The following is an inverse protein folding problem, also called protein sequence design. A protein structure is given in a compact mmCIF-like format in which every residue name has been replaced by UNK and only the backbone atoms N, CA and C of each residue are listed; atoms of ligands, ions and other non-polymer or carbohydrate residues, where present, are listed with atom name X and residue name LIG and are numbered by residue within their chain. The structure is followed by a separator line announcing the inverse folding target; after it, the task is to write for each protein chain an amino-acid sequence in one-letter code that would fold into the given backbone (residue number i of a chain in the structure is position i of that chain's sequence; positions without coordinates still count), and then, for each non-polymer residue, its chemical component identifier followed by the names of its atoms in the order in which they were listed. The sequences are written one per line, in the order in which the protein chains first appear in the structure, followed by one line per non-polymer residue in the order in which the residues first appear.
data_IF_184283956571
#
_entry.id   IF_184283956571
#
_cell.length_a   1.000
_cell.length_b   1.000
_cell.length_c   1.000
_cell.angle_alpha   90.00
_cell.angle_beta   90.00
_cell.angle_gamma   90.00
#
_symmetry.space_group_name_H-M   'P 1'
#
loop_
_entity.id
_entity.type
_entity.pdbx_description
1 polymer ?
#
# COMPACT_ATOMS: atom_id res chain seq x y z
N UNK A 1 69.44 -27.99 -45.91
CA UNK A 1 69.55 -28.42 -44.61
C UNK A 1 68.40 -27.93 -43.84
N UNK A 2 66.80 -28.42 -42.90
CA UNK A 2 65.86 -27.74 -42.80
C UNK A 2 66.28 -26.43 -41.82
N UNK A 3 66.12 -25.61 -41.11
CA UNK A 3 64.21 -25.50 -40.40
C UNK A 3 63.35 -24.30 -40.37
N UNK A 4 62.53 -23.90 -40.98
CA UNK A 4 61.38 -23.91 -40.40
C UNK A 4 60.76 -23.66 -38.74
N UNK A 5 59.54 -22.65 -39.07
CA UNK A 5 58.91 -22.20 -37.57
C UNK A 5 59.64 -21.15 -36.66
N UNK A 6 58.75 -19.97 -36.39
CA UNK A 6 57.05 -19.64 -36.58
C UNK A 6 56.65 -18.66 -36.31
N UNK A 7 55.41 -18.38 -36.46
CA UNK A 7 54.37 -17.00 -36.27
C UNK A 7 54.39 -17.35 -34.55
N UNK A 8 54.28 -16.49 -33.66
CA UNK A 8 53.32 -16.37 -32.50
C UNK A 8 52.53 -15.86 -32.73
N UNK A 9 51.47 -15.93 -32.86
CA UNK A 9 50.25 -15.58 -32.70
C UNK A 9 49.65 -14.37 -31.52
N UNK A 10 49.64 -13.54 -31.88
CA UNK A 10 49.10 -13.00 -30.45
C UNK A 10 47.54 -13.21 -30.54
N UNK A 11 46.84 -13.93 -29.35
CA UNK A 11 45.35 -14.50 -29.57
C UNK A 11 44.94 -14.05 -28.17
N UNK A 12 44.20 -12.47 -28.07
CA UNK A 12 43.79 -11.93 -26.96
C UNK A 12 42.16 -12.51 -27.25
N UNK A 13 42.27 -13.98 -26.59
CA UNK A 13 40.60 -14.03 -26.27
C UNK A 13 39.90 -13.29 -25.08
N UNK A 14 38.77 -12.00 -25.52
CA UNK A 14 38.26 -11.51 -24.15
C UNK A 14 37.02 -13.10 -24.32
N UNK A 15 37.37 -13.07 -22.81
CA UNK A 15 36.10 -14.03 -21.80
C UNK A 15 35.49 -13.03 -20.92
N UNK A 16 35.54 -11.69 -20.92
CA UNK A 16 34.95 -10.99 -19.88
C UNK A 16 33.53 -10.58 -20.35
N UNK A 17 32.77 -10.74 -21.43
CA UNK A 17 31.86 -9.43 -21.74
C UNK A 17 30.69 -9.91 -21.64
N UNK A 18 30.19 -11.32 -21.81
CA UNK A 18 28.69 -11.66 -21.12
C UNK A 18 28.44 -11.49 -19.80
N UNK A 19 29.19 -11.20 -19.46
CA UNK A 19 28.90 -11.55 -17.66
C UNK A 19 28.30 -10.17 -17.02
N UNK A 20 28.84 -9.12 -17.97
CA UNK A 20 28.84 -7.44 -17.40
C UNK A 20 27.54 -6.98 -18.10
N UNK A 21 27.72 -7.48 -19.68
CA UNK A 21 26.24 -6.68 -20.39
C UNK A 21 24.81 -7.69 -19.61
N UNK A 22 24.89 -8.81 -19.23
CA UNK A 22 23.78 -9.31 -18.16
C UNK A 22 23.53 -8.73 -17.09
N UNK A 23 25.02 -8.30 -16.35
CA UNK A 23 24.15 -7.60 -14.85
C UNK A 23 23.46 -6.31 -15.23
N UNK A 24 24.55 -5.30 -16.21
CA UNK A 24 23.56 -3.78 -16.49
C UNK A 24 22.35 -3.99 -16.77
N UNK A 25 22.17 -5.34 -17.71
CA UNK A 25 20.08 -5.00 -18.03
C UNK A 25 19.85 -5.12 -17.03
N UNK A 26 19.97 -6.18 -16.09
CA UNK A 26 19.34 -6.63 -14.83
C UNK A 26 19.33 -6.00 -13.52
N UNK A 27 20.18 -4.59 -13.70
CA UNK A 27 19.59 -3.77 -11.96
C UNK A 27 18.42 -2.78 -12.38
N UNK A 28 18.33 -2.45 -13.68
CA UNK A 28 17.34 -1.69 -13.65
C UNK A 28 15.98 -2.19 -13.40
N UNK A 29 15.81 -3.67 -13.69
CA UNK A 29 14.64 -4.42 -13.47
C UNK A 29 14.55 -4.29 -11.85
N UNK A 30 15.82 -5.28 -11.48
CA UNK A 30 15.57 -5.17 -9.92
C UNK A 30 15.65 -3.79 -8.88
N UNK A 31 16.09 -2.60 -9.25
CA UNK A 31 15.76 -1.32 -8.93
C UNK A 31 14.36 -1.43 -8.79
N UNK A 32 13.73 -1.20 -10.00
CA UNK A 32 11.97 -1.01 -10.37
C UNK A 32 11.22 -1.76 -9.38
N UNK A 33 11.82 -3.14 -9.11
CA UNK A 33 10.96 -4.40 -8.08
C UNK A 33 11.59 -3.49 -6.97
N UNK A 34 12.40 -3.07 -6.25
CA UNK A 34 12.47 -2.91 -4.78
C UNK A 34 12.05 -1.66 -4.79
N UNK A 35 11.64 -0.81 -6.22
CA UNK A 35 10.95 0.52 -5.97
C UNK A 35 9.38 0.36 -5.51
N UNK A 36 9.22 -0.79 -6.17
CA UNK A 36 7.73 -1.26 -5.94
C UNK A 36 7.20 -1.56 -4.56
N UNK A 37 8.35 -1.93 -3.92
CA UNK A 37 8.13 -3.02 -2.69
C UNK A 37 8.52 -1.73 -1.72
N UNK A 38 9.20 -0.88 -1.90
CA UNK A 38 9.28 0.17 -0.92
C UNK A 38 8.37 1.17 -0.96
N UNK A 39 7.56 1.30 -2.18
CA UNK A 39 6.16 2.48 -2.43
C UNK A 39 5.12 1.84 -1.32
N UNK A 40 4.66 3.69 -0.74
CA UNK A 40 3.46 3.24 -0.04
C UNK A 40 2.70 4.09 -0.32
N UNK A 41 2.83 4.97 -1.30
CA UNK A 41 1.39 5.66 -2.06
C UNK A 41 0.85 4.78 -3.41
N UNK A 42 -0.43 4.49 -3.11
CA UNK A 42 -1.32 3.69 -4.20
C UNK A 42 -0.87 3.98 -5.89
N UNK A 43 -0.77 5.39 -6.19
CA UNK A 43 -0.56 6.10 -7.37
C UNK A 43 0.72 5.24 -7.92
N UNK A 44 1.47 5.89 -6.91
CA UNK A 44 2.94 5.33 -7.38
C UNK A 44 3.42 4.02 -7.45
N UNK A 45 2.95 2.77 -6.91
CA UNK A 45 3.21 1.36 -6.73
C UNK A 45 2.24 1.21 -8.34
N UNK A 46 1.30 1.67 -8.69
CA UNK A 46 0.56 1.20 -9.78
C UNK A 46 1.85 2.13 -10.69
N UNK A 47 2.03 3.31 -10.82
CA UNK A 47 3.20 3.42 -11.52
C UNK A 47 4.30 2.66 -12.02
N UNK A 48 4.57 2.54 -10.72
CA UNK A 48 6.23 1.42 -10.79
C UNK A 48 6.10 0.31 -11.67
N UNK A 49 4.63 -0.33 -11.46
CA UNK A 49 4.28 -2.14 -11.30
C UNK A 49 4.27 -1.52 -13.24
N UNK A 50 3.55 -0.64 -13.37
CA UNK A 50 3.44 -0.23 -14.90
C UNK A 50 4.61 -0.34 -15.58
N UNK A 51 5.38 0.79 -15.44
CA UNK A 51 6.94 0.31 -15.76
C UNK A 51 7.88 -1.15 -16.36
N UNK A 52 7.43 -1.91 -14.86
CA UNK A 52 8.07 -3.09 -14.73
C UNK A 52 7.30 -4.06 -15.53
N UNK A 53 5.90 -4.30 -15.87
CA UNK A 53 5.17 -5.03 -16.39
C UNK A 53 6.01 -4.54 -18.38
N UNK A 54 6.73 -3.44 -18.67
CA UNK A 54 6.89 -3.05 -20.04
C UNK A 54 8.39 -3.18 -20.06
N UNK A 55 8.95 -3.81 -19.11
CA UNK A 55 10.49 -4.50 -19.93
C UNK A 55 10.49 -5.51 -18.75
N UNK A 56 9.80 -5.94 -17.73
CA UNK A 56 10.12 -7.37 -17.42
C UNK A 56 9.39 -8.58 -18.52
N UNK A 57 10.49 -9.45 -18.42
CA UNK A 57 10.26 -11.29 -19.53
C UNK A 57 10.19 -11.83 -18.61
N UNK A 58 10.03 -12.26 -17.37
CA UNK A 58 9.88 -13.17 -16.40
C UNK A 58 8.72 -13.61 -16.13
N UNK A 59 7.81 -14.90 -16.19
CA UNK A 59 6.48 -15.09 -15.63
C UNK A 59 6.11 -14.72 -13.78
N UNK A 60 7.29 -15.03 -13.24
CA UNK A 60 6.83 -14.83 -11.98
C UNK A 60 6.66 -13.66 -11.12
N UNK A 61 8.02 -12.59 -12.16
CA UNK A 61 7.78 -11.63 -11.78
C UNK A 61 6.70 -10.50 -12.69
N UNK A 62 6.43 -11.06 -13.17
CA UNK A 62 4.76 -9.99 -14.11
C UNK A 62 3.71 -10.45 -13.27
N UNK A 63 3.64 -11.72 -12.74
CA UNK A 63 2.88 -12.15 -11.78
C UNK A 63 2.65 -11.15 -10.59
N UNK A 64 3.59 -10.78 -10.07
CA UNK A 64 3.62 -10.35 -8.63
C UNK A 64 3.56 -8.90 -9.41
N UNK A 65 4.14 -8.23 -10.12
CA UNK A 65 3.70 -6.99 -10.96
C UNK A 65 2.26 -6.59 -11.17
N UNK A 66 1.48 -7.43 -11.87
CA UNK A 66 -0.18 -7.90 -12.11
C UNK A 66 -0.59 -7.45 -10.80
N UNK A 67 -0.13 -8.60 -9.60
CA UNK A 67 -1.35 -8.51 -8.53
C UNK A 67 -0.75 -7.22 -7.83
N UNK A 68 -0.18 -7.08 -7.40
CA UNK A 68 0.16 -5.93 -6.92
C UNK A 68 -0.14 -4.62 -7.40
N UNK A 69 -0.33 -4.49 -8.95
CA UNK A 69 -1.05 -3.39 -9.41
C UNK A 69 -2.12 -3.55 -9.03
N UNK A 70 -3.24 -4.10 -9.61
CA UNK A 70 -4.34 -4.99 -9.37
C UNK A 70 -5.36 -4.22 -7.85
N UNK A 71 -3.98 -4.81 -6.63
CA UNK A 71 -4.37 -4.35 -5.52
C UNK A 71 -4.04 -3.05 -5.08
N UNK A 72 -3.15 -2.40 -5.97
CA UNK A 72 -3.04 -0.47 -5.53
C UNK A 72 -4.08 0.26 -5.91
N UNK A 73 -4.50 -0.29 -7.59
CA UNK A 73 -5.64 0.39 -8.37
C UNK A 73 -6.53 1.20 -7.73
N UNK A 74 -7.28 0.00 -7.11
CA UNK A 74 -8.43 0.35 -6.25
C UNK A 74 -8.13 1.51 -5.43
N UNK A 75 -7.51 1.65 -4.19
CA UNK A 75 -6.68 2.43 -3.28
C UNK A 75 -6.40 3.71 -3.89
N UNK A 76 -5.87 3.81 -4.90
CA UNK A 76 -5.85 4.81 -6.10
C UNK A 76 -6.31 5.66 -6.57
N UNK A 77 -7.53 4.96 -7.14
CA UNK A 77 -9.05 5.50 -7.22
C UNK A 77 -9.55 6.33 -6.17
N UNK A 78 -9.74 5.92 -5.20
CA UNK A 78 -10.35 5.84 -3.72
C UNK A 78 -9.68 7.58 -3.36
N UNK A 79 -8.55 6.87 -3.28
CA UNK A 79 -7.99 8.51 -2.67
C UNK A 79 -7.65 9.62 -3.85
N UNK A 80 -7.87 9.66 -5.26
CA UNK A 80 -8.50 10.85 -6.02
C UNK A 80 -9.60 11.03 -6.08
N UNK A 81 -10.82 10.00 -5.10
CA UNK A 81 -11.98 11.42 -5.08
C UNK A 81 -11.71 12.25 -3.95
N UNK A 82 -12.97 13.15 -4.54
CA UNK A 82 -12.89 13.95 -3.05
C UNK A 82 -13.61 14.02 -2.18
N UNK A 83 -14.25 12.65 -1.96
CA UNK A 83 -14.51 12.69 -0.63
C UNK A 83 -13.33 12.06 0.23
N UNK A 84 -12.46 11.66 -0.19
CA UNK A 84 -10.95 11.06 0.90
C UNK A 84 -10.32 12.66 0.89
N UNK A 85 -10.07 12.69 2.55
CA UNK A 85 -8.87 13.63 3.21
C UNK A 85 -7.63 12.94 3.35
N UNK A 86 -7.28 12.00 3.40
CA UNK A 86 -6.01 11.51 2.52
C UNK A 86 -5.32 12.13 1.79
N UNK A 87 -4.32 12.58 1.98
CA UNK A 87 -3.41 12.88 0.45
C UNK A 87 -2.15 12.38 1.31
N UNK A 88 -1.30 12.27 -0.38
CA UNK A 88 0.36 11.34 0.06
C UNK A 88 0.90 11.79 1.60
N UNK A 89 0.95 12.95 1.90
CA UNK A 89 1.53 12.82 3.16
C UNK A 89 0.93 12.24 4.03
N UNK A 90 0.07 11.43 4.01
CA UNK A 90 -0.30 10.54 4.92
C UNK A 90 0.45 9.32 4.85
N UNK A 91 1.14 8.98 3.74
CA UNK A 91 1.31 7.83 3.35
C UNK A 91 3.08 7.67 3.80
N UNK A 92 3.61 8.48 4.54
CA UNK A 92 4.99 8.75 4.41
C UNK A 92 4.86 7.52 6.00
N UNK A 93 5.86 7.06 6.46
CA UNK A 93 5.83 6.41 7.28
C UNK A 93 7.08 7.20 8.46
N UNK A 94 6.85 6.47 9.61
CA UNK A 94 8.14 6.93 10.42
C UNK A 94 8.81 6.11 10.12
N UNK A 95 9.88 5.78 12.03
CA UNK A 95 10.71 5.00 11.77
C UNK A 95 10.30 3.56 12.44
N UNK A 96 9.42 3.53 12.75
CA UNK A 96 8.15 2.56 12.99
C UNK A 96 8.46 1.31 11.96
N UNK A 97 8.98 0.46 12.00
CA UNK A 97 8.38 -1.24 11.14
C UNK A 97 6.91 -1.35 10.98
N UNK A 98 6.38 -1.56 11.90
CA UNK A 98 5.39 -2.11 11.45
C UNK A 98 4.30 -0.82 11.34
N UNK A 99 4.31 0.99 11.09
CA UNK A 99 3.48 1.60 10.31
C UNK A 99 4.27 1.70 8.92
N UNK A 100 5.21 1.06 8.77
CA UNK A 100 5.55 1.02 7.31
C UNK A 100 4.95 -0.16 6.69
N UNK A 101 4.73 -1.27 7.40
CA UNK A 101 4.03 -2.52 6.89
C UNK A 101 2.55 -2.20 6.72
N UNK A 102 1.38 -1.28 7.41
CA UNK A 102 0.61 -1.39 7.86
C UNK A 102 0.34 0.17 6.33
N UNK A 103 0.96 1.17 6.28
CA UNK A 103 0.82 1.71 4.99
C UNK A 103 0.88 0.98 4.11
N UNK A 104 2.21 0.29 3.43
CA UNK A 104 1.88 -0.65 2.38
C UNK A 104 0.73 -1.35 2.23
N UNK A 105 0.06 -2.37 3.61
CA UNK A 105 -1.12 -2.93 3.33
C UNK A 105 -2.00 -2.50 2.91
N UNK A 106 -2.24 -0.91 3.61
CA UNK A 106 -3.38 -0.46 3.26
C UNK A 106 -3.41 0.51 1.71
N UNK A 107 -2.29 0.71 1.44
CA UNK A 107 -2.22 1.33 -0.17
C UNK A 107 -2.65 -0.42 -1.20
N UNK A 108 -2.34 -1.38 -0.43
CA UNK A 108 -2.71 -2.40 -1.35
C UNK A 108 -3.97 -2.58 -0.93
N UNK A 109 -4.66 -1.77 -0.63
CA UNK A 109 -6.71 -2.29 -0.23
C UNK A 109 -6.53 -2.85 0.73
N UNK A 110 -5.45 -3.19 2.20
CA UNK A 110 -6.41 -3.97 3.34
C UNK A 110 -6.94 -2.76 4.12
N UNK A 111 -8.18 -3.07 4.19
CA UNK A 111 -9.02 -2.56 5.43
C UNK A 111 -8.78 -2.34 6.30
N UNK A 112 -8.12 -3.93 6.93
CA UNK A 112 -7.81 -3.61 8.63
C UNK A 112 -6.30 -2.73 8.78
N UNK A 113 -5.38 -3.11 7.82
CA UNK A 113 -4.58 -1.91 8.15
C UNK A 113 -4.83 -0.67 8.27
N UNK A 114 -5.82 -0.30 7.07
CA UNK A 114 -5.98 0.90 7.01
C UNK A 114 -6.92 1.63 8.57
N UNK A 115 -7.18 0.54 9.16
CA UNK A 115 -8.30 1.03 10.67
C UNK A 115 -7.09 0.76 11.41
N UNK A 116 -5.99 0.26 11.38
CA UNK A 116 -4.68 0.62 12.22
C UNK A 116 -4.15 1.47 12.41
N UNK A 117 -4.13 2.28 10.75
CA UNK A 117 -3.69 3.37 10.61
C UNK A 117 -4.20 4.64 11.22
N UNK A 118 -5.66 4.44 11.48
CA UNK A 118 -6.85 5.30 12.16
C UNK A 118 -6.54 5.43 13.26
N UNK A 119 -6.68 4.15 13.91
CA UNK A 119 -6.67 4.09 15.74
C UNK A 119 -4.77 4.91 16.29
N UNK A 120 -3.95 4.64 15.46
CA UNK A 120 -3.07 5.89 15.56
C UNK A 120 -3.20 7.04 15.81
N UNK A 121 -4.22 7.77 15.31
CA UNK A 121 -4.55 9.29 15.18
C UNK A 121 -5.99 9.34 16.24
N UNK A 122 -6.51 8.50 16.55
CA UNK A 122 -7.47 8.32 17.16
C UNK A 122 -7.59 9.58 18.87
N UNK A 123 -8.13 10.58 18.60
CA UNK A 123 -8.46 11.62 20.01
C UNK A 123 -8.60 10.69 21.13
N UNK A 124 -8.05 11.20 22.50
CA UNK A 124 -7.90 10.10 23.32
C UNK A 124 -7.84 9.27 23.94
N UNK A 125 -6.82 8.67 23.32
CA UNK A 125 -6.03 7.62 22.97
C UNK A 125 -4.75 8.43 23.82
N UNK A 126 -4.33 7.05 25.10
CA UNK A 126 -2.48 7.53 25.73
C UNK A 126 -1.71 7.35 24.90
N UNK A 127 -1.78 6.39 23.94
CA UNK A 127 -0.71 6.66 22.76
C UNK A 127 -0.82 7.30 21.08
N UNK A 128 -1.97 7.47 20.62
CA UNK A 128 -1.66 8.10 20.07
C UNK A 128 -1.46 9.93 19.61
N UNK A 129 -1.07 10.55 18.23
CA UNK A 129 -1.22 11.49 17.63
C UNK A 129 -1.85 12.01 17.54
N UNK A 130 -3.22 12.83 18.24
CA UNK A 130 -4.27 13.32 18.07
C UNK A 130 -4.43 14.12 16.39
N UNK A 131 -4.97 13.69 15.78
CA UNK A 131 -5.39 14.61 14.31
C UNK A 131 -6.51 14.15 14.02
N UNK A 132 -7.69 14.64 14.14
CA UNK A 132 -9.01 14.20 14.16
C UNK A 132 -8.76 13.95 12.18
N UNK A 133 -8.42 14.60 11.57
CA UNK A 133 -8.43 15.06 10.32
C UNK A 133 -7.91 13.39 9.54
N UNK A 134 -6.96 13.10 10.08
CA UNK A 134 -5.84 11.75 9.93
C UNK A 134 -7.10 10.42 10.53
N UNK A 135 -7.63 11.12 11.36
CA UNK A 135 -8.42 9.47 12.07
C UNK A 135 -9.73 9.65 11.06
N UNK A 136 -10.15 10.12 10.89
CA UNK A 136 -11.26 10.19 9.71
C UNK A 136 -11.25 10.19 8.41
N UNK A 137 -10.07 10.62 7.99
CA UNK A 137 -9.32 9.89 6.70
C UNK A 137 -9.49 8.48 6.59
N UNK A 138 -8.41 7.67 7.48
CA UNK A 138 -7.94 6.48 7.62
C UNK A 138 -9.29 5.61 7.85
N UNK A 139 -10.26 6.34 8.53
CA UNK A 139 -11.55 5.21 8.59
C UNK A 139 -12.17 5.47 7.28
N UNK A 140 -12.24 6.58 6.99
CA UNK A 140 -12.88 6.66 5.15
C UNK A 140 -12.32 5.67 4.21
N UNK A 141 -11.34 5.83 4.04
CA UNK A 141 -10.85 5.07 3.33
C UNK A 141 -10.51 3.10 3.80
N UNK A 142 -10.74 2.93 4.91
CA UNK A 142 -11.02 1.52 5.38
C UNK A 142 -12.22 1.05 5.41
N UNK A 143 -13.09 2.15 5.66
CA UNK A 143 -14.85 1.88 5.28
C UNK A 143 -15.52 1.33 3.71
N UNK A 144 -14.18 2.54 3.19
CA UNK A 144 -14.58 2.06 1.37
C UNK A 144 -14.02 1.13 0.85
N UNK A 145 -12.96 0.50 1.39
CA UNK A 145 -12.22 -0.90 1.73
C UNK A 145 -12.82 -2.22 2.50
N UNK A 146 -14.07 -1.67 2.95
CA UNK A 146 -15.15 -2.99 3.17
C UNK A 146 -15.20 -3.22 4.75
N UNK A 147 -14.50 -1.99 5.30
CA UNK A 147 -14.34 -2.22 7.15
C UNK A 147 -15.76 -2.19 7.73
N UNK A 148 -16.53 -2.79 8.30
CA UNK A 148 -18.00 -2.43 8.67
C UNK A 148 -17.64 -2.01 10.30
N UNK A 149 -16.32 -2.11 10.94
CA UNK A 149 -15.71 -1.70 12.04
C UNK A 149 -15.39 -0.18 11.53
N UNK A 150 -14.92 -0.11 10.60
CA UNK A 150 -14.46 1.60 10.58
C UNK A 150 -15.67 1.94 10.12
N UNK A 151 -16.73 1.55 9.67
CA UNK A 151 -17.92 2.27 8.55
C UNK A 151 -18.67 2.69 10.34
N UNK A 152 -18.44 1.97 11.44
CA UNK A 152 -19.12 1.50 12.78
C UNK A 152 -18.41 3.02 13.79
N UNK A 153 -17.04 2.71 13.62
CA UNK A 153 -16.36 3.89 14.47
C UNK A 153 -16.62 5.40 13.75
N UNK A 154 -16.74 5.56 12.52
CA UNK A 154 -17.35 6.81 12.22
C UNK A 154 -18.63 7.29 12.23
N UNK A 155 -19.31 6.45 12.47
CA UNK A 155 -21.01 7.05 12.99
C UNK A 155 -20.71 7.08 14.47
N UNK A 156 -20.12 6.30 15.09
CA UNK A 156 -19.97 6.97 16.88
C UNK A 156 -19.06 8.25 16.79
N UNK A 157 -18.16 8.55 15.63
CA UNK A 157 -17.35 9.79 15.74
C UNK A 157 -18.42 10.69 15.33
N UNK A 158 -19.43 10.52 14.56
CA UNK A 158 -20.03 11.81 13.96
C UNK A 158 -20.92 12.13 14.96
N UNK A 159 -21.62 10.98 15.50
CA UNK A 159 -22.46 11.30 16.67
C UNK A 159 -21.93 12.40 17.94
N UNK A 160 -20.32 11.95 18.40
CA UNK A 160 -19.65 12.53 18.92
C UNK A 160 -19.72 14.28 18.83
N UNK A 161 -19.83 14.57 17.29
CA UNK A 161 -19.77 15.96 16.77
C UNK A 161 -20.64 16.30 16.79
N UNK A 162 -22.08 15.83 17.33
CA UNK A 162 -23.10 16.52 16.38
C UNK A 162 -23.37 16.76 15.46
N UNK A 163 -23.32 15.49 14.38
CA UNK A 163 -23.46 15.29 13.23
C UNK A 163 -24.27 13.80 12.67
N UNK A 164 -25.34 13.99 13.30
CA UNK A 164 -26.57 12.82 12.99
C UNK A 164 -26.79 12.41 11.36
N UNK A 165 -26.20 13.33 11.06
CA UNK A 165 -27.17 12.79 9.35
C UNK A 165 -26.04 11.79 8.93
N UNK A 166 -24.76 12.29 8.92
CA UNK A 166 -23.42 11.62 8.90
C UNK A 166 -22.96 10.35 9.42
N UNK A 167 -23.55 10.84 10.42
CA UNK A 167 -23.49 8.89 11.29
C UNK A 167 -24.45 8.08 10.89
N UNK A 168 -25.54 8.26 10.31
CA UNK A 168 -26.65 7.78 9.96
C UNK A 168 -26.60 6.77 8.77
N UNK A 169 -25.69 7.78 7.85
CA UNK A 169 -24.81 7.06 6.45
C UNK A 169 -23.67 6.18 6.92
N UNK A 170 -23.06 6.16 7.94
CA UNK A 170 -22.09 4.97 8.26
C UNK A 170 -22.60 4.03 9.37
N UNK A 171 -23.42 4.29 9.64
CA UNK A 171 -24.59 3.24 10.12
C UNK A 171 -24.86 1.77 9.51
N UNK A 172 -25.68 2.80 8.32
CA UNK A 172 -26.12 2.15 7.20
C UNK A 172 -24.84 1.26 6.49
N UNK A 173 -23.82 2.01 6.14
CA UNK A 173 -22.89 1.32 4.99
C UNK A 173 -22.68 -0.18 6.16
N UNK A 174 -21.94 0.53 7.78
CA UNK A 174 -21.72 -0.75 8.66
C UNK A 174 -22.72 -2.12 8.43
N UNK A 175 -23.89 -2.16 8.46
CA UNK A 175 -24.95 -3.01 8.23
C UNK A 175 -25.12 -3.69 7.63
N UNK A 176 -24.60 -2.69 6.24
CA UNK A 176 -24.29 -3.38 4.73
C UNK A 176 -23.12 -4.26 4.48
N UNK A 177 -22.22 -3.97 5.11
CA UNK A 177 -21.02 -4.49 5.41
C UNK A 177 -20.68 -5.81 6.53
N UNK A 178 -21.81 -6.15 7.22
CA UNK A 178 -21.92 -7.07 7.74
C UNK A 178 -22.00 -7.16 9.30
N UNK A 179 -21.84 -5.57 9.64
CA UNK A 179 -21.25 -5.23 11.28
C UNK A 179 -22.54 -5.59 12.40
N UNK A 180 -22.63 -6.28 13.48
CA UNK A 180 -23.75 -6.75 14.24
C UNK A 180 -22.96 -6.19 15.52
N UNK A 181 -23.85 -4.73 15.81
CA UNK A 181 -23.44 -4.20 17.20
C UNK A 181 -23.79 -5.37 17.91
N UNK A 182 -22.49 -4.80 19.15
CA UNK A 182 -22.94 -5.53 20.35
C UNK A 182 -24.35 -5.50 20.83
N UNK A 183 -25.21 -6.52 21.51
CA UNK A 183 -25.97 -6.58 22.46
C UNK A 183 -25.61 -5.31 23.57
N UNK A 184 -26.13 -4.52 23.38
CA UNK A 184 -25.80 -3.65 24.48
C UNK A 184 -26.13 -4.61 25.60
N UNK A 185 -25.69 -4.96 26.51
CA UNK A 185 -26.34 -5.43 27.80
C UNK A 185 -26.66 -4.07 28.48
N UNK A 186 -28.24 -4.37 28.22
CA UNK A 186 -29.01 -3.05 28.87
C UNK A 186 -28.67 -3.03 30.45
N UNK A 187 -27.23 -3.19 31.33
CA UNK A 187 -27.36 -3.02 32.69
C UNK A 187 -28.79 -1.96 33.41
N UNK A 188 -30.14 -2.85 33.53
CA UNK A 188 -30.62 -2.28 34.11
C UNK A 188 -31.09 -2.48 35.44
N UNK A 189 -30.44 -0.70 35.99
CA UNK A 189 -30.45 -1.22 37.51
C UNK A 189 -31.45 -1.30 38.13
N UNK A 190 -31.36 -1.93 38.99
CA UNK A 190 -32.37 -2.26 40.13
C UNK A 190 -31.98 -1.33 40.97
#
# INVERSE_FOLDING_TARGET
MNKTSGLLLALLIALGSTATLANEATAPREDLRQQMHAATWPADIVRIADRLLAVEERDDAIADAWDTRRKAAWTAQLLRSNVMLLQRSAFVAGNNPGERQDLRQAALGNADAALRMARRYQPGSAHAVADPHRYVGWLQLASQLGSDNASYELALFFRREGQPSQAAVYETRAAQQGYVAPVALDHVRK
#
